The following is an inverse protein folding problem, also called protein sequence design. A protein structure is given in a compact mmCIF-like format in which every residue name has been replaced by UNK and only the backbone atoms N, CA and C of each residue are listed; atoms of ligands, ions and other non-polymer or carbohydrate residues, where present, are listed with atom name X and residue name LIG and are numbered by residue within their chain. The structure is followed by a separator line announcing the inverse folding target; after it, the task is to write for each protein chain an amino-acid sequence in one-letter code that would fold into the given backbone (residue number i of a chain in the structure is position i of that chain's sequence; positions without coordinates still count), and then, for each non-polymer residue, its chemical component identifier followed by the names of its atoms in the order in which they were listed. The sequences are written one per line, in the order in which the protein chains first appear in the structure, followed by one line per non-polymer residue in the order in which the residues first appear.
data_IF_066471809076
#
_entry.id   IF_066471809076
#
_cell.length_a   1.000
_cell.length_b   1.000
_cell.length_c   1.000
_cell.angle_alpha   90.00
_cell.angle_beta   90.00
_cell.angle_gamma   90.00
#
_symmetry.space_group_name_H-M   'P 1'
#
loop_
_entity.id
_entity.type
_entity.pdbx_description
1 polymer ?
#
# COMPACT_ATOMS: atom_id res chain seq x y z
N UNK A 1 -20.65 62.87 -10.21
CA UNK A 1 -20.23 61.56 -9.77
C UNK A 1 -19.59 61.10 -11.12
N UNK A 2 -18.22 60.61 -11.11
CA UNK A 2 -17.30 60.28 -12.09
C UNK A 2 -17.51 59.44 -12.76
N UNK A 3 -17.89 58.73 -14.46
CA UNK A 3 -17.85 57.76 -15.16
C UNK A 3 -16.76 57.05 -14.34
N UNK A 4 -16.23 57.09 -14.38
CA UNK A 4 -14.29 56.57 -14.38
C UNK A 4 -14.65 55.39 -13.48
N UNK A 5 -15.64 56.01 -12.21
CA UNK A 5 -15.70 55.04 -11.34
C UNK A 5 -16.60 53.80 -11.32
N UNK A 6 -17.54 54.16 -12.23
CA UNK A 6 -18.58 52.89 -12.33
C UNK A 6 -17.77 52.08 -13.86
N UNK A 7 -17.07 52.44 -14.16
CA UNK A 7 -16.05 51.86 -15.12
C UNK A 7 -15.01 50.60 -15.01
N UNK A 8 -14.42 51.36 -13.53
CA UNK A 8 -13.36 50.66 -12.55
C UNK A 8 -14.34 49.40 -11.64
N UNK A 9 -15.56 50.14 -11.50
CA UNK A 9 -16.56 48.71 -10.55
C UNK A 9 -17.01 47.63 -11.56
N UNK A 10 -17.07 48.14 -12.76
CA UNK A 10 -17.53 47.36 -14.06
C UNK A 10 -16.35 46.04 -14.26
N UNK A 11 -15.15 46.35 -14.19
CA UNK A 11 -14.17 45.76 -14.91
C UNK A 11 -14.01 45.02 -13.67
N UNK A 12 -14.32 45.23 -12.49
CA UNK A 12 -13.28 44.67 -11.45
C UNK A 12 -14.43 43.45 -11.26
N UNK A 13 -15.57 43.73 -11.26
CA UNK A 13 -16.54 42.37 -11.36
C UNK A 13 -16.57 41.63 -12.36
N UNK A 14 -16.26 41.90 -13.73
CA UNK A 14 -16.01 41.04 -14.63
C UNK A 14 -14.67 40.36 -14.68
N UNK A 15 -13.90 40.67 -14.03
CA UNK A 15 -12.54 40.03 -13.52
C UNK A 15 -13.12 38.71 -12.32
N UNK A 16 -13.69 38.82 -11.41
CA UNK A 16 -14.52 38.13 -10.31
C UNK A 16 -15.26 36.87 -11.04
N UNK A 17 -16.18 37.31 -11.68
CA UNK A 17 -16.65 36.75 -12.39
C UNK A 17 -15.83 35.54 -13.39
N UNK A 18 -15.30 36.15 -14.08
CA UNK A 18 -13.75 35.05 -14.85
C UNK A 18 -13.30 33.82 -14.03
N UNK A 19 -13.01 34.28 -12.29
CA UNK A 19 -11.93 33.97 -12.16
C UNK A 19 -12.84 32.74 -11.27
N UNK A 20 -13.52 33.09 -10.96
CA UNK A 20 -15.20 32.32 -10.26
C UNK A 20 -15.91 30.71 -11.42
N UNK A 21 -15.79 31.82 -12.38
CA UNK A 21 -15.94 30.65 -13.69
C UNK A 21 -14.52 29.70 -14.21
N UNK A 22 -13.55 29.81 -13.47
CA UNK A 22 -12.25 28.94 -14.14
C UNK A 22 -12.36 27.76 -12.76
N UNK A 23 -13.16 27.24 -13.26
CA UNK A 23 -12.76 25.60 -12.63
C UNK A 23 -11.92 24.75 -13.03
N UNK A 24 -10.69 25.24 -12.39
CA UNK A 24 -9.29 24.17 -12.04
C UNK A 24 -9.62 22.28 -12.29
N UNK A 25 -9.58 22.11 -13.50
CA UNK A 25 -9.83 20.81 -13.38
C UNK A 25 -9.04 20.22 -11.86
N UNK A 26 -9.99 19.42 -10.98
CA UNK A 26 -9.75 18.34 -10.04
C UNK A 26 -8.30 17.37 -10.78
N UNK A 27 -7.14 18.12 -10.32
CA UNK A 27 -5.61 17.51 -10.66
C UNK A 27 -5.83 16.01 -10.42
N UNK A 28 -5.55 15.11 -10.87
CA UNK A 28 -5.89 13.35 -10.61
C UNK A 28 -4.70 13.48 -9.41
N UNK A 29 -4.77 13.50 -8.73
CA UNK A 29 -4.08 13.45 -7.25
C UNK A 29 -3.85 11.68 -6.97
N UNK A 30 -2.91 11.09 -7.35
CA UNK A 30 -2.48 10.00 -6.43
C UNK A 30 -1.66 9.91 -4.80
N UNK A 31 -2.23 8.67 -4.29
CA UNK A 31 -1.60 8.68 -3.13
C UNK A 31 0.07 8.99 -3.02
N UNK A 32 0.48 8.61 -2.23
CA UNK A 32 2.01 8.64 -1.39
C UNK A 32 2.97 7.41 -2.53
N UNK A 33 3.65 8.01 -3.58
CA UNK A 33 4.41 7.09 -4.00
C UNK A 33 3.76 6.35 -5.16
N UNK A 34 3.04 7.54 -5.49
CA UNK A 34 2.02 6.75 -6.48
C UNK A 34 1.67 8.00 -8.14
N UNK A 35 2.01 7.51 -9.09
CA UNK A 35 1.88 8.35 -10.20
C UNK A 35 0.32 7.58 -10.95
N UNK A 36 0.09 8.83 -11.47
CA UNK A 36 -1.32 8.78 -12.23
C UNK A 36 -0.63 8.19 -13.77
N UNK A 37 -1.39 7.40 -14.29
CA UNK A 37 -1.08 6.83 -15.80
C UNK A 37 -1.99 6.72 -16.30
N UNK A 38 -2.46 6.96 -17.42
CA UNK A 38 -3.33 6.74 -18.46
C UNK A 38 -3.82 5.79 -18.97
N UNK A 39 -2.52 4.72 -19.30
CA UNK A 39 -2.34 3.53 -19.93
C UNK A 39 -1.36 2.87 -19.06
N UNK A 40 -1.52 1.82 -17.98
CA UNK A 40 -0.53 1.04 -17.84
C UNK A 40 -1.36 -1.11 -17.77
N UNK A 41 -0.32 -1.38 -18.19
CA UNK A 41 -1.17 -3.31 -18.12
C UNK A 41 -0.59 -3.92 -17.05
N UNK A 42 0.45 -3.86 -15.90
CA UNK A 42 1.11 -4.56 -15.72
C UNK A 42 1.04 -3.81 -14.01
N UNK A 43 0.52 -4.11 -12.96
CA UNK A 43 0.93 -3.86 -11.84
C UNK A 43 1.66 -4.91 -10.71
N UNK A 44 3.04 -4.25 -10.20
CA UNK A 44 3.77 -5.13 -9.47
C UNK A 44 3.54 -5.19 -8.14
N UNK A 45 3.14 -6.31 -7.76
CA UNK A 45 2.92 -6.77 -5.86
C UNK A 45 4.20 -7.12 -5.02
N UNK A 46 4.07 -6.71 -3.65
CA UNK A 46 4.88 -7.61 -3.09
C UNK A 46 4.57 -9.08 -3.31
N UNK A 47 5.91 -9.74 -2.62
CA UNK A 47 5.67 -11.49 -2.58
C UNK A 47 5.14 -12.07 -3.71
N UNK A 48 5.04 -11.49 -5.31
CA UNK A 48 4.47 -11.59 -6.38
C UNK A 48 5.29 -13.13 -7.08
N UNK A 49 4.83 -14.31 -6.36
CA UNK A 49 5.56 -15.79 -6.42
C UNK A 49 4.98 -16.01 -8.01
N UNK A 50 3.41 -15.34 -8.10
CA UNK A 50 2.68 -15.91 -9.73
C UNK A 50 3.23 -14.52 -10.48
N UNK A 51 3.51 -15.36 -11.54
CA UNK A 51 4.69 -14.42 -12.95
C UNK A 51 3.10 -13.06 -12.82
N UNK A 52 3.97 -11.80 -13.07
CA UNK A 52 3.47 -10.53 -13.46
C UNK A 52 2.10 -10.90 -14.15
N UNK A 53 0.70 -10.67 -13.47
CA UNK A 53 -0.25 -10.74 -14.39
C UNK A 53 -0.55 -9.65 -14.81
N UNK A 54 -0.31 -9.47 -16.41
CA UNK A 54 -0.33 -8.04 -17.39
C UNK A 54 -1.59 -7.94 -17.78
N UNK A 55 -2.47 -6.99 -17.83
CA UNK A 55 -3.77 -7.34 -18.10
C UNK A 55 -3.63 -6.99 -19.52
N UNK A 56 -4.31 -7.91 -20.79
CA UNK A 56 -4.20 -7.36 -22.22
C UNK A 56 -4.57 -6.06 -22.40
N UNK A 57 -5.54 -5.22 -22.25
CA UNK A 57 -5.67 -3.87 -22.02
C UNK A 57 -5.51 -3.12 -21.05
N UNK A 58 -4.71 -1.68 -21.40
CA UNK A 58 -4.04 -1.36 -20.43
C UNK A 58 -5.29 -0.42 -19.15
N UNK A 59 -5.50 0.23 -18.47
CA UNK A 59 -6.15 0.77 -17.77
C UNK A 59 -5.49 2.26 -17.32
N UNK A 60 -6.43 3.62 -17.14
CA UNK A 60 -6.18 4.81 -16.66
C UNK A 60 -6.54 4.33 -14.95
N UNK A 61 -5.40 4.71 -14.27
CA UNK A 61 -5.64 4.80 -13.05
C UNK A 61 -3.91 5.25 -12.35
N UNK A 62 -3.97 5.46 -11.03
CA UNK A 62 -2.71 5.71 -10.05
C UNK A 62 -2.06 4.23 -9.69
N UNK A 63 -0.51 4.12 -10.09
CA UNK A 63 0.39 3.12 -9.96
C UNK A 63 1.21 3.54 -9.34
N UNK A 64 1.60 2.23 -8.54
CA UNK A 64 3.68 2.63 -8.15
C UNK A 64 4.10 2.74 -8.92
N UNK A 65 5.10 4.31 -8.05
CA UNK A 65 6.32 4.92 -9.13
C UNK A 65 6.91 3.74 -9.12
N UNK A 66 8.35 3.56 -9.98
CA UNK A 66 9.59 3.04 -10.42
C UNK A 66 10.36 2.81 -9.30
N UNK A 67 10.18 1.73 -8.64
CA UNK A 67 11.00 1.56 -7.59
C UNK A 67 10.52 1.06 -6.49
N UNK A 68 8.96 1.11 -6.52
CA UNK A 68 8.08 0.81 -5.59
C UNK A 68 6.88 -0.39 -5.96
N UNK A 69 6.45 -0.95 -5.25
CA UNK A 69 5.90 -2.46 -5.22
C UNK A 69 4.18 -2.20 -4.50
N UNK A 70 3.30 -2.85 -4.86
CA UNK A 70 2.15 -2.72 -4.24
C UNK A 70 2.14 -3.42 -3.25
N UNK A 71 1.23 -3.23 -1.87
CA UNK A 71 1.19 -4.09 -1.16
C UNK A 71 -0.60 -3.81 -0.22
N UNK A 72 -1.41 -3.96 -0.07
CA UNK A 72 -2.49 -3.98 0.18
C UNK A 72 -2.80 -2.18 0.01
N UNK A 73 -2.60 -1.97 -1.21
CA UNK A 73 -3.33 -0.47 -1.58
C UNK A 73 -2.51 0.12 -1.44
N UNK A 74 -1.34 0.29 -0.48
CA UNK A 74 -0.35 0.81 -0.66
C UNK A 74 0.93 0.74 -1.54
N UNK A 75 1.69 1.60 -1.87
CA UNK A 75 3.60 1.59 -2.13
C UNK A 75 3.96 1.11 -1.65
N UNK A 76 5.40 0.88 -1.74
CA UNK A 76 6.36 0.33 -0.61
C UNK A 76 7.74 0.11 -1.53
N UNK A 77 8.59 0.42 -0.83
CA UNK A 77 10.10 0.38 -1.70
C UNK A 77 10.45 -1.12 -2.30
N UNK A 78 10.62 -1.06 -3.03
CA UNK A 78 11.26 -2.57 -3.92
C UNK A 78 11.76 -3.37 -2.47
N UNK A 79 13.16 -2.81 -2.48
CA UNK A 79 14.06 -3.27 -1.49
C UNK A 79 13.50 -3.60 -0.06
N UNK A 80 12.56 -3.03 0.15
CA UNK A 80 11.70 -2.96 1.50
C UNK A 80 11.13 -4.94 1.42
N UNK A 81 10.26 -4.74 0.45
CA UNK A 81 9.53 -5.88 0.06
C UNK A 81 10.66 -7.62 -0.20
N UNK A 82 11.90 -7.27 -0.83
CA UNK A 82 12.83 -7.92 -0.79
C UNK A 82 13.88 -8.34 0.56
N UNK A 83 13.53 -7.55 1.60
CA UNK A 83 14.47 -7.66 3.04
C UNK A 83 14.15 -8.80 3.20
N UNK A 84 12.55 -9.24 3.06
CA UNK A 84 12.04 -10.83 3.62
C UNK A 84 13.05 -11.84 2.86
N UNK A 85 13.75 -12.59 3.06
CA UNK A 85 14.06 -13.87 2.69
C UNK A 85 13.69 -15.17 3.06
N UNK A 86 13.57 -16.12 1.80
CA UNK A 86 13.32 -17.75 2.28
C UNK A 86 12.29 -17.96 2.66
N UNK A 87 11.53 -18.59 4.23
CA UNK A 87 10.03 -18.32 4.31
C UNK A 87 9.23 -18.07 5.24
N UNK A 88 10.05 -16.48 5.06
CA UNK A 88 9.56 -14.79 5.19
C UNK A 88 9.06 -14.08 3.98
N UNK A 89 7.50 -13.51 4.60
CA UNK A 89 6.79 -12.57 4.10
C UNK A 89 7.21 -11.11 3.85
N UNK A 90 7.49 -9.83 3.49
CA UNK A 90 6.98 -8.89 3.98
C UNK A 90 5.33 -8.46 4.70
N UNK A 91 5.25 -7.69 5.48
CA UNK A 91 4.35 -7.28 6.29
C UNK A 91 4.21 -5.96 6.56
N UNK A 92 2.90 -4.73 6.34
CA UNK A 92 2.99 -3.49 6.60
C UNK A 92 2.33 -4.21 8.22
N UNK A 93 1.76 -4.94 8.55
CA UNK A 93 1.82 -5.32 10.01
C UNK A 93 2.41 -6.42 10.28
N UNK A 94 3.74 -6.88 10.80
CA UNK A 94 4.67 -7.49 11.21
C UNK A 94 4.16 -7.55 12.89
N UNK A 95 4.05 -8.52 13.51
CA UNK A 95 3.83 -8.89 14.78
C UNK A 95 5.22 -9.28 15.57
N UNK A 96 5.40 -8.41 16.44
CA UNK A 96 7.12 -8.68 17.28
C UNK A 96 6.42 -10.15 17.78
N UNK A 97 5.05 -10.30 18.48
CA UNK A 97 4.82 -11.26 19.53
C UNK A 97 4.65 -12.69 17.95
N UNK A 98 5.08 -13.92 18.74
CA UNK A 98 4.30 -15.07 17.75
C UNK A 98 3.01 -15.36 17.72
N UNK A 99 2.31 -14.45 18.06
CA UNK A 99 1.04 -14.58 17.42
C UNK A 99 -0.30 -12.95 17.81
N UNK A 100 -0.67 -12.61 16.58
CA UNK A 100 -2.17 -13.09 16.47
C UNK A 100 -2.52 -14.51 15.96
N UNK A 101 -1.51 -14.11 14.87
CA UNK A 101 -1.78 -15.36 13.45
C UNK A 101 0.14 -15.74 12.96
N UNK A 102 1.25 -16.02 13.88
CA UNK A 102 1.41 -17.58 13.05
C UNK A 102 1.38 -18.29 14.52
N UNK A 103 0.79 -19.68 13.63
CA UNK A 103 0.96 -20.70 14.46
C UNK A 103 2.13 -20.76 15.02
N UNK A 104 2.99 -21.31 15.98
CA UNK A 104 4.32 -21.45 16.52
C UNK A 104 4.08 -22.94 16.66
N UNK A 105 5.08 -23.74 16.72
CA UNK A 105 5.46 -25.12 17.59
C UNK A 105 4.44 -25.35 18.54
N UNK A 106 4.16 -24.60 19.44
CA UNK A 106 3.76 -24.70 21.16
C UNK A 106 2.60 -24.45 21.10
N UNK A 107 1.81 -23.67 20.33
CA UNK A 107 0.40 -23.33 19.85
C UNK A 107 -0.34 -22.99 18.81
N UNK A 108 -0.07 -24.36 18.43
CA UNK A 108 -0.74 -24.55 16.96
C UNK A 108 -2.22 -24.99 17.27
N UNK A 109 -2.71 -25.29 18.24
CA UNK A 109 -4.69 -24.88 18.38
C UNK A 109 -4.77 -23.68 19.58
N UNK A 110 -4.38 -22.76 19.70
CA UNK A 110 -4.57 -22.04 20.45
C UNK A 110 -5.40 -21.07 19.79
N UNK A 111 -6.73 -20.42 20.04
CA UNK A 111 -7.12 -19.64 19.82
C UNK A 111 -7.28 -17.96 20.59
N UNK A 112 -6.02 -17.39 20.92
CA UNK A 112 -5.56 -16.47 21.60
C UNK A 112 -4.65 -15.68 20.97
N UNK A 113 -4.44 -14.31 21.17
CA UNK A 113 -4.79 -12.94 21.99
C UNK A 113 -4.98 -11.81 21.26
N UNK A 114 -6.54 -11.58 21.71
CA UNK A 114 -6.98 -9.72 20.97
C UNK A 114 -5.52 -8.84 21.24
N UNK A 115 -4.82 -8.61 21.97
CA UNK A 115 -3.73 -7.20 22.51
C UNK A 115 -2.71 -7.56 20.98
N UNK A 116 -2.20 -8.51 20.75
CA UNK A 116 -1.19 -8.52 20.11
C UNK A 116 -1.48 -7.51 18.08
N UNK A 117 -2.96 -7.75 17.68
CA UNK A 117 -3.42 -7.39 16.78
C UNK A 117 -3.41 -6.03 16.49
N UNK A 118 -3.24 -5.35 17.89
CA UNK A 118 -3.49 -3.70 18.26
C UNK A 118 -2.06 -3.11 17.92
N UNK A 119 -1.06 -3.75 17.97
CA UNK A 119 0.75 -3.35 18.22
C UNK A 119 1.22 -4.24 17.01
N UNK A 120 1.12 -3.48 16.16
CA UNK A 120 1.75 -4.26 14.83
C UNK A 120 2.79 -3.13 14.07
N UNK A 121 3.72 -3.56 13.17
CA UNK A 121 4.36 -2.60 12.43
C UNK A 121 4.94 -3.25 11.04
N UNK A 122 5.22 -2.20 10.03
CA UNK A 122 6.28 -3.29 9.02
C UNK A 122 7.05 -3.91 9.21
N UNK A 123 7.56 -4.82 9.00
CA UNK A 123 8.34 -6.08 9.25
C UNK A 123 7.94 -7.33 8.09
N UNK A 124 8.90 -8.28 8.64
CA UNK A 124 8.61 -9.84 8.20
C UNK A 124 7.78 -10.59 8.99
N UNK A 125 7.15 -11.32 8.58
CA UNK A 125 5.93 -12.90 9.08
C UNK A 125 6.20 -13.65 8.05
N UNK A 126 6.07 -14.57 8.95
CA UNK A 126 6.31 -16.19 8.14
C UNK A 126 5.11 -16.24 7.37
N UNK A 127 5.67 -17.09 5.87
CA UNK A 127 4.87 -17.53 4.65
C UNK A 127 3.66 -18.31 5.43
N UNK A 128 2.64 -17.80 4.38
CA UNK A 128 1.50 -18.76 4.62
C UNK A 128 1.60 -20.38 5.09
N UNK A 129 1.03 -20.86 5.67
CA UNK A 129 1.73 -22.51 6.07
C UNK A 129 3.06 -22.92 6.63
N UNK A 130 3.63 -21.71 7.23
CA UNK A 130 5.10 -22.07 7.86
C UNK A 130 4.80 -20.97 9.39
N UNK A 131 5.30 -22.07 10.49
CA UNK A 131 5.51 -21.24 11.78
C UNK A 131 6.72 -21.06 12.47
N UNK A 132 6.15 -20.08 13.41
CA UNK A 132 7.96 -19.74 14.02
C UNK A 132 8.27 -20.72 15.05
N UNK A 133 9.34 -21.05 14.80
CA UNK A 133 10.47 -22.03 15.90
C UNK A 133 11.35 -21.44 15.93
N UNK A 134 12.31 -21.31 17.01
CA UNK A 134 13.72 -20.89 17.21
C UNK A 134 13.98 -19.62 16.11
N UNK A 135 13.16 -18.42 16.22
CA UNK A 135 13.70 -17.42 14.90
C UNK A 135 13.89 -17.95 13.60
N UNK A 136 13.17 -18.83 13.34
CA UNK A 136 13.02 -19.19 11.81
C UNK A 136 11.44 -19.86 11.45
N UNK A 137 11.16 -19.98 10.15
CA UNK A 137 9.94 -20.33 9.64
C UNK A 137 9.95 -21.04 9.16
N UNK A 138 9.29 -22.56 9.73
CA UNK A 138 9.22 -24.04 9.48
C UNK A 138 7.83 -24.60 8.77
N UNK A 139 7.67 -25.63 8.21
CA UNK A 139 6.47 -26.91 8.25
C UNK A 139 6.04 -26.86 9.42
N UNK A 140 4.69 -26.79 9.78
CA UNK A 140 3.98 -27.12 11.08
C UNK A 140 4.40 -29.11 11.65
N UNK A 141 5.17 -29.62 10.37
CA UNK A 141 5.35 -30.91 10.79
C UNK A 141 6.79 -31.37 10.93
N UNK A 142 7.75 -30.16 10.60
CA UNK A 142 8.92 -29.74 11.04
C UNK A 142 9.02 -29.85 12.67
N UNK A 143 8.15 -29.58 13.24
CA UNK A 143 8.22 -29.05 14.64
C UNK A 143 8.98 -29.74 15.44
N UNK A 144 9.74 -29.80 16.63
CA UNK A 144 10.19 -30.64 17.81
C UNK A 144 8.92 -31.25 18.31
N UNK A 145 8.94 -32.82 18.28
CA UNK A 145 7.89 -33.19 19.22
C UNK A 145 8.18 -33.40 20.70
N UNK A 146 7.14 -32.90 21.09
CA UNK A 146 7.31 -32.49 22.58
C UNK A 146 7.03 -33.77 23.29
#
# INVERSE_FOLDING_TARGET
MRPVSVLLLSLLSAAVILISAYRVPPTKSCGPNQVYEQCRRCQTYCNDTQKMVCERKCRPGCYCEKGYLQLHGTCIKKAECEACTGNWTYSLCAHPCPSPIPRTCSNMNETLLINCLAMCGPGCLCKPGYVRDKGRCILPQDCPKI
#
